data_IF_015201676376
#
_entry.id   IF_015201676376
#
_cell.length_a   1.000
_cell.length_b   1.000
_cell.length_c   1.000
_cell.angle_alpha   90.00
_cell.angle_beta   90.00
_cell.angle_gamma   90.00
#
_symmetry.space_group_name_H-M   'P 1'
#
loop_
_entity.id
_entity.type
_entity.pdbx_description
1 polymer ?
#
# COMPACT_ATOMS: atom_id res chain seq x y z
N UNK A 1 5.89 8.58 21.14
CA UNK A 1 6.01 7.82 19.99
C UNK A 1 6.63 8.01 18.84
N UNK A 2 7.85 7.75 18.43
CA UNK A 2 8.12 8.34 17.26
C UNK A 2 7.76 7.49 16.31
N UNK A 3 6.59 8.59 14.80
CA UNK A 3 6.22 7.30 14.15
C UNK A 3 7.37 6.41 13.30
N UNK A 4 6.69 5.30 13.46
CA UNK A 4 8.20 4.18 12.36
C UNK A 4 7.92 4.11 11.12
N UNK A 5 7.22 4.88 10.51
CA UNK A 5 6.65 5.30 9.15
C UNK A 5 6.70 6.47 8.51
N UNK A 6 7.60 6.59 7.48
CA UNK A 6 7.34 7.64 6.78
C UNK A 6 6.78 7.41 5.02
N UNK A 7 5.65 7.99 4.69
CA UNK A 7 5.60 7.36 3.46
C UNK A 7 5.56 8.57 2.67
N UNK A 8 6.07 8.61 1.13
CA UNK A 8 6.39 10.20 0.60
C UNK A 8 5.60 9.86 -1.22
N UNK A 9 4.50 10.88 -1.24
CA UNK A 9 3.70 10.26 -1.71
C UNK A 9 3.57 11.90 -2.80
N UNK A 10 2.57 11.67 -4.27
CA UNK A 10 2.01 12.50 -4.99
C UNK A 10 0.45 12.25 -5.20
N UNK A 11 -0.07 12.70 -5.08
CA UNK A 11 -1.66 12.43 -5.54
C UNK A 11 -1.96 13.06 -6.88
N UNK A 12 -2.43 12.28 -7.66
CA UNK A 12 -2.50 12.75 -9.20
C UNK A 12 -1.55 13.37 -9.86
N UNK A 13 -0.44 12.25 -9.83
CA UNK A 13 1.10 13.36 -10.18
C UNK A 13 0.93 13.81 -12.04
N UNK A 14 -0.13 13.66 -12.76
CA UNK A 14 -0.28 14.30 -13.90
C UNK A 14 -0.27 15.40 -13.74
N UNK A 15 -1.17 15.93 -12.73
CA UNK A 15 -0.96 17.38 -12.16
C UNK A 15 -1.08 17.86 -11.07
N UNK A 16 -0.57 17.33 -10.45
CA UNK A 16 0.29 17.92 -9.34
C UNK A 16 1.46 17.55 -8.78
N UNK A 17 2.25 18.31 -8.01
CA UNK A 17 3.76 18.31 -7.66
C UNK A 17 3.83 18.45 -6.30
N UNK A 18 3.02 18.68 -5.82
CA UNK A 18 3.03 18.60 -4.14
C UNK A 18 3.58 16.97 -3.61
N UNK A 19 4.30 16.85 -2.76
CA UNK A 19 4.78 16.11 -1.91
C UNK A 19 4.03 15.93 -0.59
N UNK A 20 3.50 15.21 -0.16
CA UNK A 20 3.05 14.79 1.27
C UNK A 20 3.46 13.63 1.78
N UNK A 21 3.76 13.56 2.72
CA UNK A 21 3.82 12.69 3.76
C UNK A 21 3.16 12.26 4.41
N UNK A 22 2.89 10.94 4.48
CA UNK A 22 1.95 10.37 5.71
C UNK A 22 3.26 9.59 6.50
N UNK A 23 2.58 9.46 8.23
CA UNK A 23 3.49 8.90 8.76
C UNK A 23 2.69 8.28 10.00
N UNK A 24 2.96 7.11 10.15
CA UNK A 24 2.19 6.02 11.40
C UNK A 24 3.30 4.89 12.10
N UNK A 25 2.71 4.64 13.33
CA UNK A 25 3.74 3.48 14.12
C UNK A 25 3.78 2.19 13.81
N UNK A 26 2.55 1.82 13.07
CA UNK A 26 1.68 0.95 12.96
C UNK A 26 1.51 0.07 11.39
N UNK A 27 2.66 -1.33 11.19
CA UNK A 27 3.09 -1.69 10.01
C UNK A 27 1.70 -1.91 8.98
N UNK A 28 0.95 -2.49 9.84
CA UNK A 28 -0.66 -2.55 9.10
C UNK A 28 -0.84 -1.22 8.89
N UNK A 29 -1.27 -0.74 9.07
CA UNK A 29 -1.68 1.03 8.86
C UNK A 29 -0.55 1.60 7.75
N UNK A 30 0.57 1.49 7.69
CA UNK A 30 1.19 1.27 6.34
C UNK A 30 1.28 0.83 5.29
N UNK A 31 1.08 -0.54 5.20
CA UNK A 31 0.35 -1.35 4.50
C UNK A 31 -0.97 -1.23 3.96
N UNK A 32 -1.97 -1.17 4.45
CA UNK A 32 -3.51 -0.35 4.20
C UNK A 32 -3.03 0.75 3.43
N UNK A 33 -2.28 1.94 3.92
CA UNK A 33 -2.29 3.04 2.93
C UNK A 33 -1.43 3.06 2.03
N UNK A 34 -0.41 1.81 2.11
CA UNK A 34 -0.08 1.67 0.46
C UNK A 34 -0.75 1.18 -0.44
N UNK A 35 -1.82 0.38 0.14
CA UNK A 35 -2.91 -0.43 -0.62
C UNK A 35 -3.68 0.82 -1.15
N UNK A 36 -3.69 1.91 -0.59
CA UNK A 36 -4.79 3.06 -1.10
C UNK A 36 -4.41 3.87 -1.69
N UNK A 37 -2.94 4.12 -1.77
CA UNK A 37 -2.21 5.07 -2.47
C UNK A 37 -2.13 4.22 -4.29
N UNK A 38 -1.96 3.21 -4.30
CA UNK A 38 -2.30 2.37 -5.58
C UNK A 38 -3.47 2.43 -5.88
N UNK A 39 -4.53 2.16 -4.92
CA UNK A 39 -5.84 2.22 -5.64
C UNK A 39 -6.61 3.85 -6.42
N UNK A 40 -5.81 4.59 -5.57
CA UNK A 40 -6.21 5.82 -6.70
C UNK A 40 -5.21 6.58 -7.42
N UNK A 41 -3.80 5.73 -7.92
CA UNK A 41 -2.58 5.23 -8.80
C UNK A 41 -2.10 7.10 -8.33
N UNK A 42 -1.47 7.08 -6.92
CA UNK A 42 -0.45 7.97 -6.34
C UNK A 42 1.14 7.52 -7.30
N UNK A 43 1.82 8.47 -7.00
CA UNK A 43 3.25 7.91 -6.96
C UNK A 43 3.66 8.19 -5.81
N UNK A 44 4.18 6.76 -5.18
CA UNK A 44 5.14 6.71 -4.54
C UNK A 44 6.71 7.30 -4.68
N UNK A 45 7.11 7.77 -3.62
CA UNK A 45 8.75 8.43 -4.12
C UNK A 45 9.89 7.48 -2.91
N UNK A 46 9.14 7.55 -1.96
CA UNK A 46 9.66 7.22 -0.78
C UNK A 46 8.78 6.17 0.38
N UNK A 47 9.49 5.11 0.74
CA UNK A 47 8.73 3.92 1.81
C UNK A 47 10.34 3.95 3.12
N UNK A 48 10.08 5.08 4.10
CA UNK A 48 11.28 4.75 5.46
C UNK A 48 11.18 4.24 6.59
N UNK A 49 11.74 3.76 6.99
CA UNK A 49 11.53 2.93 8.85
C UNK A 49 12.21 3.48 9.43
N UNK A 50 11.87 3.93 10.66
CA UNK A 50 13.00 4.80 11.89
C UNK A 50 13.65 5.92 11.03
N UNK A 51 13.08 6.36 10.45
CA UNK A 51 13.98 7.50 9.72
C UNK A 51 15.09 7.16 8.18
N UNK A 52 14.92 5.90 7.88
CA UNK A 52 15.84 4.65 7.22
C UNK A 52 14.98 5.24 6.07
N UNK A 53 15.54 5.04 5.02
CA UNK A 53 15.00 4.38 3.82
C UNK A 53 15.04 3.16 3.84
N UNK A 54 13.63 2.24 3.37
CA UNK A 54 13.55 0.64 3.51
C UNK A 54 14.60 0.17 2.07
N UNK A 55 15.19 -0.51 2.33
CA UNK A 55 15.94 -1.55 1.29
C UNK A 55 14.92 -2.14 0.23
N UNK A 56 15.55 -2.13 -0.94
CA UNK A 56 14.27 -2.01 -2.27
C UNK A 56 13.75 -3.47 -2.07
N UNK A 57 14.05 -4.54 -1.51
CA UNK A 57 13.99 -5.77 -1.42
C UNK A 57 12.67 -5.62 -0.46
N UNK A 58 12.32 -5.26 0.79
CA UNK A 58 11.71 -4.50 1.54
C UNK A 58 10.32 -4.00 1.10
N UNK A 59 10.42 -2.62 0.90
CA UNK A 59 10.21 -2.24 -0.08
C UNK A 59 8.89 -2.62 -1.07
N UNK A 60 9.79 -3.52 -1.51
CA UNK A 60 8.53 -4.30 -3.10
C UNK A 60 7.78 -5.12 -2.02
N UNK A 61 8.44 -5.84 -0.95
CA UNK A 61 7.47 -6.80 -0.04
C UNK A 61 6.21 -6.04 0.33
N UNK A 62 6.20 -4.86 0.69
CA UNK A 62 5.12 -4.22 1.41
C UNK A 62 4.31 -4.18 0.55
N UNK A 63 5.07 -3.21 -0.75
CA UNK A 63 4.16 -3.07 -1.82
C UNK A 63 3.29 -3.85 -2.87
N UNK A 64 3.64 -5.51 -2.62
CA UNK A 64 2.95 -6.60 -2.85
C UNK A 64 2.53 -7.10 -2.31
N UNK A 65 2.48 -6.98 -0.71
CA UNK A 65 1.35 -7.27 -0.09
C UNK A 65 0.37 -5.62 -0.33
N UNK A 66 0.62 -4.95 -0.18
CA UNK A 66 -0.84 -3.81 -0.83
C UNK A 66 -1.05 -4.11 -1.99
N UNK A 67 -0.44 -4.50 -2.88
CA UNK A 67 -1.57 -4.98 -4.26
C UNK A 67 -1.65 -6.20 -3.85
N UNK A 68 -1.56 -7.18 -3.62
CA UNK A 68 -2.18 -8.52 -3.37
C UNK A 68 -3.39 -8.17 -2.49
N UNK A 69 -3.52 -7.55 -1.76
CA UNK A 69 -5.03 -7.17 -0.52
C UNK A 69 -6.23 -6.38 -1.44
N UNK A 70 -5.38 -5.03 -2.41
CA UNK A 70 -6.32 -4.23 -3.74
C UNK A 70 -7.07 -5.30 -4.44
N UNK A 71 -6.32 -5.82 -5.19
CA UNK A 71 -6.43 -6.92 -6.00
C UNK A 71 -7.54 -7.81 -5.51
N UNK A 72 -6.89 -8.82 -4.18
CA UNK A 72 -8.37 -9.09 -3.99
C UNK A 72 -9.25 -8.59 -3.33
N UNK A 73 -9.22 -7.69 -2.82
CA UNK A 73 -10.53 -6.52 -2.78
C UNK A 73 -11.42 -6.43 -3.69
N UNK A 74 -10.72 -6.24 -4.74
CA UNK A 74 -11.53 -5.87 -5.85
C UNK A 74 -11.90 -7.07 -6.43
N UNK A 75 -11.61 -8.00 -6.47
CA UNK A 75 -12.28 -9.27 -6.68
C UNK A 75 -13.50 -9.70 -5.91
N UNK A 76 -13.30 -9.28 -4.45
CA UNK A 76 -14.73 -9.79 -3.69
C UNK A 76 -15.48 -8.87 -3.99
N UNK A 77 -15.45 -7.68 -4.39
CA UNK A 77 -16.31 -6.50 -4.75
C UNK A 77 -17.10 -6.96 -6.34
N UNK A 78 -16.16 -6.85 -7.21
CA UNK A 78 -16.76 -7.22 -8.51
C UNK A 78 -17.05 -8.58 -8.39
N UNK A 79 -17.16 -9.88 -7.67
CA UNK A 79 -17.63 -11.14 -7.83
C UNK A 79 -18.73 -11.64 -7.06
N UNK A 80 -18.84 -10.75 -6.14
CA UNK A 80 -19.81 -10.78 -4.99
C UNK A 80 -19.01 -12.23 -4.07
N UNK A 81 -17.98 -12.20 -3.69
CA UNK A 81 -17.06 -13.43 -2.98
C UNK A 81 -16.91 -13.02 -1.99
N UNK A 82 -16.81 -13.84 -1.28
CA UNK A 82 -15.73 -13.50 0.35
C UNK A 82 -14.37 -13.95 -0.02
N UNK A 83 -12.95 -13.36 0.90
CA UNK A 83 -12.03 -13.27 0.60
C UNK A 83 -11.24 -14.73 0.80
N UNK A 84 -12.13 -15.75 1.47
CA UNK A 84 -11.34 -17.35 1.23
C UNK A 84 -11.71 -17.35 0.36
N UNK A 85 -13.02 -17.29 -0.57
CA UNK A 85 -12.89 -18.08 -1.67
C UNK A 85 -12.41 -17.44 -2.84
N UNK A 86 -11.99 -15.80 -2.84
CA UNK A 86 -10.68 -15.10 -4.04
C UNK A 86 -9.19 -15.72 -3.30
N UNK A 87 -9.34 -16.13 -1.99
CA UNK A 87 -7.72 -16.62 -2.28
C UNK A 87 -7.47 -18.03 -2.58
N UNK A 88 -8.41 -18.47 -2.26
CA UNK A 88 -8.87 -20.18 -3.03
C UNK A 88 -8.85 -20.37 -4.56
N UNK A 89 -9.64 -19.07 -5.64
CA UNK A 89 -9.27 -19.15 -6.58
C UNK A 89 -8.72 -18.73 -7.46
N UNK A 90 -8.06 -17.45 -6.87
CA UNK A 90 -6.77 -16.44 -7.36
C UNK A 90 -5.66 -16.86 -6.83
N UNK A 91 -5.33 -17.07 -5.48
CA UNK A 91 -4.33 -16.75 -4.52
C UNK A 91 -3.78 -16.15 -4.03
N UNK A 92 -4.73 -14.89 -4.05
CA UNK A 92 -4.12 -13.61 -3.59
C UNK A 92 -4.36 -13.25 -2.00
N UNK A 93 -3.81 -12.84 -1.20
CA UNK A 93 -3.99 -12.69 0.08
C UNK A 93 -5.58 -12.33 0.54
N UNK A 94 -5.87 -12.50 1.77
CA UNK A 94 -7.37 -12.50 2.56
C UNK A 94 -6.92 -10.97 2.84
#
# INVERSE_FOLDING_TARGET
>A
MLAKFDIDYVIHPQHNKRQDTHRTDDPVEAEDFLMNLLAVGARISAIRHEGVELDPPQADRMLRVAAERLASRMLCVALDLDSASVKHRFGFAA
#
